data_IF_093329860781
#
_entry.id   IF_093329860781
#
_cell.length_a   1.000
_cell.length_b   1.000
_cell.length_c   1.000
_cell.angle_alpha   90.00
_cell.angle_beta   90.00
_cell.angle_gamma   90.00
#
_symmetry.space_group_name_H-M   'P 1'
#
loop_
_entity.id
_entity.type
_entity.pdbx_description
1 polymer ?
#
# COMPACT_ATOMS: atom_id res chain seq x y z
N UNK A 1 23.58 -16.76 11.80
CA UNK A 1 24.04 -15.52 11.79
C UNK A 1 22.73 -14.31 12.20
N UNK A 2 22.88 -13.33 13.27
CA UNK A 2 21.67 -12.25 13.40
C UNK A 2 22.45 -11.25 12.36
N UNK A 3 20.78 -11.02 11.77
CA UNK A 3 20.91 -9.87 11.15
C UNK A 3 21.15 -8.72 11.50
N UNK A 4 22.35 -8.02 11.97
CA UNK A 4 22.57 -6.58 12.62
C UNK A 4 21.71 -5.39 11.79
N UNK A 5 20.33 -5.23 12.19
CA UNK A 5 20.00 -4.14 12.03
C UNK A 5 20.74 -2.44 12.36
N UNK A 6 21.50 -1.69 10.97
CA UNK A 6 21.85 -0.88 11.62
C UNK A 6 20.83 0.36 11.87
N UNK A 7 20.42 0.71 10.54
CA UNK A 7 19.33 1.84 10.52
C UNK A 7 17.93 1.44 10.58
N UNK A 8 16.76 1.69 11.22
CA UNK A 8 15.45 1.37 10.91
C UNK A 8 14.74 2.50 11.10
N UNK A 9 13.54 2.63 10.17
CA UNK A 9 12.69 3.86 10.05
C UNK A 9 11.72 3.61 10.80
N UNK A 10 10.92 4.12 11.83
CA UNK A 10 9.69 4.08 12.44
C UNK A 10 8.72 5.18 12.34
N UNK A 11 7.79 4.97 11.57
CA UNK A 11 6.38 5.93 11.59
C UNK A 11 5.15 5.57 12.46
N UNK A 12 4.36 5.67 13.58
CA UNK A 12 3.14 5.71 14.42
C UNK A 12 2.24 6.96 14.05
N UNK A 13 0.80 6.01 14.58
CA UNK A 13 -0.18 6.82 14.86
C UNK A 13 0.12 7.89 15.91
N UNK A 14 0.18 9.17 15.94
CA UNK A 14 0.16 9.57 17.20
C UNK A 14 -1.14 10.86 18.08
N UNK A 15 -2.44 9.95 16.69
CA UNK A 15 -3.95 10.51 17.66
C UNK A 15 -4.54 9.56 18.71
N UNK A 16 -3.82 8.43 18.83
CA UNK A 16 -4.13 7.72 19.92
C UNK A 16 -2.89 6.88 21.16
N UNK A 17 -3.31 7.17 21.99
CA UNK A 17 -1.91 6.56 23.02
C UNK A 17 -1.74 5.33 23.22
N UNK A 18 -2.39 4.24 22.86
CA UNK A 18 -1.82 3.16 22.35
C UNK A 18 -1.33 2.85 21.70
N UNK A 19 -1.14 3.95 20.28
CA UNK A 19 -0.17 3.47 19.60
C UNK A 19 1.52 4.49 19.73
N UNK A 20 1.01 5.16 20.23
CA UNK A 20 2.39 6.04 21.03
C UNK A 20 2.70 5.26 22.13
N UNK A 21 2.20 4.24 22.81
CA UNK A 21 2.77 3.50 24.07
C UNK A 21 3.78 2.36 23.47
N UNK A 22 2.69 1.70 21.81
CA UNK A 22 3.38 1.11 21.05
C UNK A 22 4.64 0.95 21.06
N UNK A 23 4.59 2.25 20.16
CA UNK A 23 5.77 3.19 19.32
C UNK A 23 6.68 3.17 20.78
N UNK A 24 6.76 3.49 22.05
CA UNK A 24 7.67 3.72 22.76
C UNK A 24 8.50 2.67 23.02
N UNK A 25 7.31 1.14 23.95
CA UNK A 25 7.67 -0.06 23.52
C UNK A 25 8.83 -0.40 22.76
N UNK A 26 8.31 -0.21 21.37
CA UNK A 26 9.26 -0.76 20.28
C UNK A 26 10.50 0.02 20.23
N UNK A 27 10.65 1.06 20.07
CA UNK A 27 11.70 2.33 20.17
C UNK A 27 12.66 1.32 21.23
N UNK A 28 12.08 1.70 22.38
CA UNK A 28 13.34 0.88 23.41
C UNK A 28 13.83 -0.65 23.04
N UNK A 29 13.03 -1.44 22.79
CA UNK A 29 13.38 -2.70 22.43
C UNK A 29 14.13 -2.68 21.65
N UNK A 30 14.31 -2.08 20.40
CA UNK A 30 15.04 -1.69 19.29
C UNK A 30 16.74 -1.35 19.70
N UNK A 31 16.22 -0.38 21.04
CA UNK A 31 17.88 0.35 21.30
C UNK A 31 18.43 -0.80 22.01
N UNK A 32 17.64 -1.55 22.73
CA UNK A 32 18.22 -2.55 23.91
C UNK A 32 18.81 -3.58 22.62
N UNK A 33 18.36 -3.88 21.85
CA UNK A 33 18.94 -5.26 20.55
C UNK A 33 20.32 -4.18 19.94
N UNK A 34 20.41 -3.26 19.92
CA UNK A 34 21.61 -2.37 19.30
C UNK A 34 21.86 -2.17 18.17
N UNK A 35 20.38 -1.78 17.66
CA UNK A 35 20.01 -0.94 16.41
C UNK A 35 21.33 0.33 16.90
N UNK A 36 21.49 0.94 15.65
CA UNK A 36 22.72 1.88 15.74
C UNK A 36 21.78 3.42 15.47
N UNK A 37 21.08 3.16 14.44
CA UNK A 37 19.94 4.51 14.17
C UNK A 37 18.90 4.62 14.04
N UNK A 38 18.34 4.85 14.33
CA UNK A 38 16.40 5.19 14.43
C UNK A 38 16.41 6.17 14.04
N UNK A 39 15.26 6.39 12.89
CA UNK A 39 14.84 7.79 11.97
C UNK A 39 13.24 7.29 12.77
N UNK A 40 12.73 8.22 12.84
CA UNK A 40 11.27 8.27 13.51
C UNK A 40 10.43 10.01 12.93
N UNK A 41 9.28 9.44 12.85
CA UNK A 41 8.26 10.01 12.14
C UNK A 41 8.43 11.59 13.08
N UNK A 42 8.76 12.93 12.66
CA UNK A 42 8.68 14.15 13.52
C UNK A 42 7.32 14.07 14.03
N UNK A 43 6.06 13.95 13.91
CA UNK A 43 4.86 13.51 14.81
C UNK A 43 5.37 13.27 16.23
N UNK A 44 6.41 12.23 16.32
CA UNK A 44 6.79 11.47 17.47
C UNK A 44 7.03 12.18 18.85
N UNK A 45 7.47 13.35 17.88
CA UNK A 45 8.98 13.95 18.81
C UNK A 45 8.48 14.90 19.99
N UNK A 46 7.43 14.84 20.40
CA UNK A 46 6.91 15.64 21.41
C UNK A 46 5.62 14.42 22.25
N UNK A 47 6.14 13.22 21.45
CA UNK A 47 4.59 12.64 21.80
C UNK A 47 5.12 10.96 23.34
N UNK A 48 6.60 10.94 22.45
CA UNK A 48 7.33 10.50 23.20
C UNK A 48 8.44 10.78 24.04
N UNK A 49 8.62 10.13 25.46
CA UNK A 49 9.45 10.42 26.53
C UNK A 49 11.09 9.79 26.42
N UNK A 50 11.18 8.94 25.31
CA UNK A 50 12.72 8.33 25.31
C UNK A 50 13.54 9.42 24.25
N UNK A 51 14.54 9.26 25.51
CA UNK A 51 16.13 10.23 25.26
C UNK A 51 17.02 9.36 24.74
N UNK A 52 17.43 9.71 23.72
CA UNK A 52 18.56 9.03 22.45
C UNK A 52 19.47 9.80 22.24
N UNK A 53 20.35 9.78 21.38
CA UNK A 53 21.49 9.94 21.00
C UNK A 53 21.64 9.10 19.37
N UNK A 54 20.85 8.13 19.58
CA UNK A 54 20.52 6.92 18.07
C UNK A 54 19.04 7.46 17.69
N UNK A 55 18.42 8.66 18.35
CA UNK A 55 17.49 8.84 17.89
C UNK A 55 17.51 10.04 16.70
N UNK A 56 16.87 10.15 15.65
CA UNK A 56 16.87 11.37 14.39
C UNK A 56 15.07 11.64 14.29
N UNK A 57 14.64 12.40 14.38
CA UNK A 57 13.14 13.06 13.70
C UNK A 57 13.43 13.49 12.46
N UNK A 58 12.44 13.02 11.92
CA UNK A 58 13.03 13.55 10.15
C UNK A 58 11.38 13.12 9.65
N UNK A 59 10.36 14.33 8.78
CA UNK A 59 9.66 14.01 7.89
C UNK A 59 9.10 13.03 7.60
N UNK A 60 7.93 12.44 7.43
CA UNK A 60 7.83 10.76 6.50
C UNK A 60 8.22 11.42 5.26
N UNK A 61 8.02 12.68 4.85
CA UNK A 61 8.28 12.71 3.13
C UNK A 61 9.73 12.29 2.77
N UNK A 62 10.14 12.50 3.84
CA UNK A 62 12.23 12.66 3.44
C UNK A 62 12.56 11.15 3.85
N UNK A 63 11.43 9.90 4.43
CA UNK A 63 12.22 8.59 4.76
C UNK A 63 12.63 7.81 3.24
N UNK A 64 12.31 8.62 2.61
CA UNK A 64 12.98 7.27 1.01
C UNK A 64 13.91 8.02 0.90
N UNK A 65 14.93 9.47 1.47
CA UNK A 65 15.90 9.77 1.24
C UNK A 65 17.00 9.00 2.64
N UNK A 66 17.05 7.92 2.86
CA UNK A 66 17.95 7.41 3.49
C UNK A 66 17.73 5.80 3.31
N UNK A 67 18.94 5.66 3.48
CA UNK A 67 18.35 3.44 3.21
C UNK A 67 18.67 3.37 4.57
N UNK A 68 17.54 2.23 4.82
CA UNK A 68 17.25 1.81 6.01
C UNK A 68 17.43 0.38 5.85
N UNK A 69 17.16 -0.47 6.85
CA UNK A 69 17.62 -1.67 6.72
C UNK A 69 15.60 -2.37 6.79
N UNK A 70 15.18 -1.55 7.44
CA UNK A 70 13.71 -1.85 7.87
C UNK A 70 13.13 -0.77 7.79
N UNK A 71 11.19 -0.94 7.98
CA UNK A 71 10.25 -0.03 8.02
C UNK A 71 9.64 -0.71 8.90
N UNK A 72 9.20 0.04 10.21
CA UNK A 72 8.44 -0.21 11.08
C UNK A 72 7.18 0.90 10.83
N UNK A 73 5.96 0.62 11.04
CA UNK A 73 4.70 1.18 10.75
C UNK A 73 3.33 0.98 11.77
N UNK A 74 3.61 1.17 12.91
CA UNK A 74 2.26 1.62 14.00
C UNK A 74 0.50 2.09 13.84
N UNK A 75 0.37 1.09 13.44
CA UNK A 75 -1.13 2.28 13.33
C UNK A 75 -2.49 0.74 12.21
N UNK A 76 -2.71 1.48 11.18
CA UNK A 76 -3.72 0.56 10.00
C UNK A 76 -2.92 0.75 8.46
N UNK A 77 -3.97 0.12 7.86
CA UNK A 77 -3.12 -0.06 6.53
C UNK A 77 -3.10 1.42 5.77
N UNK A 78 -3.86 2.69 6.46
CA UNK A 78 -3.64 4.24 6.22
C UNK A 78 -2.91 4.56 6.57
N UNK A 79 -2.04 3.92 7.44
CA UNK A 79 -0.89 4.61 7.90
C UNK A 79 0.34 4.04 7.39
N UNK A 80 0.05 2.76 6.59
CA UNK A 80 0.96 2.28 6.18
C UNK A 80 1.38 3.07 5.01
N UNK A 81 0.07 2.81 3.87
CA UNK A 81 -0.07 3.21 2.01
C UNK A 81 0.62 5.28 2.41
N UNK A 82 0.66 5.63 2.95
CA UNK A 82 0.32 7.06 3.60
C UNK A 82 1.79 7.13 3.41
N UNK A 83 2.72 6.25 4.33
CA UNK A 83 4.31 6.17 4.21
C UNK A 83 5.12 5.38 3.16
N UNK A 84 3.91 4.81 2.20
CA UNK A 84 4.83 4.24 0.75
C UNK A 84 4.22 5.29 -0.02
N UNK A 85 3.41 6.01 0.08
CA UNK A 85 3.33 7.20 -1.06
C UNK A 85 5.00 8.12 -1.46
N UNK A 86 5.44 7.89 -0.28
CA UNK A 86 6.65 8.80 -0.01
C UNK A 86 7.55 7.91 -0.64
N UNK A 87 7.87 6.71 -0.77
CA UNK A 87 9.27 5.73 -1.64
C UNK A 87 9.06 5.50 -2.77
N UNK A 88 9.79 7.03 -3.90
CA UNK A 88 9.38 6.47 -4.87
C UNK A 88 10.37 5.44 -5.88
N UNK A 89 11.10 4.73 -4.87
CA UNK A 89 11.84 3.45 -5.48
C UNK A 89 11.17 2.26 -4.49
N UNK A 90 11.78 0.95 -3.97
CA UNK A 90 11.74 0.06 -3.94
C UNK A 90 11.63 0.67 -1.90
N UNK A 91 10.67 0.54 -0.95
CA UNK A 91 11.01 1.08 0.25
C UNK A 91 12.08 -0.41 0.82
N UNK A 92 12.36 -0.24 2.21
CA UNK A 92 12.92 -1.25 2.97
C UNK A 92 11.78 -2.10 3.49
N UNK A 93 12.09 -3.38 4.00
CA UNK A 93 11.19 -4.54 4.43
C UNK A 93 10.48 -3.45 5.62
N UNK A 94 8.97 -3.89 5.34
CA UNK A 94 7.66 -3.67 6.44
C UNK A 94 7.50 -4.21 7.32
N UNK A 95 7.59 -3.86 8.42
CA UNK A 95 6.80 -5.00 9.80
C UNK A 95 5.29 -3.88 10.17
N UNK A 96 4.43 -4.16 9.55
CA UNK A 96 3.16 -3.49 10.19
C UNK A 96 2.74 -3.92 11.70
N UNK A 97 2.78 -3.09 12.54
CA UNK A 97 1.96 -3.01 13.71
C UNK A 97 0.82 -2.57 13.84
N UNK A 98 -0.48 -3.54 13.76
CA UNK A 98 -1.80 -2.96 14.11
C UNK A 98 -2.58 -1.94 14.95
N UNK A 99 -2.88 -0.83 15.00
CA UNK A 99 -3.30 -0.34 16.56
C UNK A 99 -4.59 0.43 15.80
N UNK A 100 -5.49 -0.42 16.78
CA UNK A 100 -7.38 -0.21 16.39
C UNK A 100 -7.74 -1.34 15.38
N UNK A 101 -8.64 -0.26 14.24
CA UNK A 101 -9.59 -1.29 13.76
C UNK A 101 -8.84 -2.37 12.65
N UNK A 102 -9.77 -3.04 12.47
CA UNK A 102 -9.15 -4.49 11.37
C UNK A 102 -8.48 -3.55 10.17
N UNK A 103 -7.37 -4.21 9.81
CA UNK A 103 -6.69 -3.75 8.54
C UNK A 103 -6.28 -5.44 7.78
N UNK A 104 -5.32 -5.32 7.01
CA UNK A 104 -5.23 -6.64 6.03
C UNK A 104 -3.83 -6.06 5.70
N UNK A 105 -3.03 -5.26 5.54
CA UNK A 105 -2.17 -5.57 5.64
C UNK A 105 -0.86 -5.20 6.53
N UNK A 106 -1.37 -4.81 7.76
CA UNK A 106 -0.65 -5.02 9.02
C UNK A 106 -0.15 -6.57 9.84
N UNK A 107 0.88 -6.95 10.23
CA UNK A 107 1.41 -8.30 10.38
C UNK A 107 1.13 -8.67 12.06
N UNK A 108 1.42 -7.64 12.94
CA UNK A 108 1.72 -7.94 14.38
C UNK A 108 0.99 -7.34 15.16
N UNK A 109 0.34 -8.02 16.27
CA UNK A 109 -0.79 -7.45 17.20
C UNK A 109 0.55 -6.51 17.88
N UNK A 110 0.23 -5.57 18.82
CA UNK A 110 1.33 -5.08 19.65
C UNK A 110 1.90 -5.61 20.78
N UNK A 111 1.12 -6.89 21.25
CA UNK A 111 1.72 -7.05 22.39
C UNK A 111 2.52 -8.59 22.00
N UNK A 112 2.76 -8.76 20.77
CA UNK A 112 3.59 -9.77 19.75
C UNK A 112 4.86 -8.77 19.13
N UNK A 113 4.70 -7.68 19.10
CA UNK A 113 5.93 -7.04 18.52
C UNK A 113 7.60 -7.07 19.17
N UNK A 114 7.40 -7.24 20.48
CA UNK A 114 8.90 -7.96 20.79
C UNK A 114 9.42 -9.35 20.00
N UNK A 115 8.79 -10.14 19.49
CA UNK A 115 8.90 -11.54 19.34
C UNK A 115 8.85 -11.46 17.95
N UNK A 116 8.25 -10.65 17.29
CA UNK A 116 8.29 -10.58 15.90
C UNK A 116 9.90 -9.90 15.10
N UNK A 117 9.99 -8.60 16.09
CA UNK A 117 11.56 -8.25 16.12
C UNK A 117 13.07 -9.67 16.61
N UNK A 118 12.49 -10.44 17.37
CA UNK A 118 13.39 -11.42 17.87
C UNK A 118 13.57 -12.16 16.70
N UNK A 119 12.42 -12.47 15.79
CA UNK A 119 12.51 -13.37 14.71
C UNK A 119 12.90 -13.00 13.45
N UNK A 120 12.57 -11.65 13.61
CA UNK A 120 13.53 -10.64 12.18
C UNK A 120 15.49 -10.64 12.43
N UNK A 121 15.68 -10.32 13.95
CA UNK A 121 16.88 -10.09 13.98
C UNK A 121 17.77 -11.14 14.07
N UNK A 122 17.21 -12.71 14.27
CA UNK A 122 17.58 -13.85 14.08
C UNK A 122 17.65 -14.06 12.56
N UNK A 123 16.78 -13.48 11.49
CA UNK A 123 16.77 -13.77 9.93
C UNK A 123 15.73 -14.84 9.67
N UNK A 124 15.08 -15.58 11.05
CA UNK A 124 14.02 -16.33 10.56
C UNK A 124 12.24 -15.72 10.22
N UNK A 125 12.65 -14.64 10.03
CA UNK A 125 11.16 -14.12 9.64
C UNK A 125 11.28 -14.25 8.02
N UNK A 126 9.96 -15.20 7.88
CA UNK A 126 9.65 -14.87 6.42
C UNK A 126 9.31 -13.25 5.61
N UNK A 127 9.37 -12.85 4.57
CA UNK A 127 9.37 -11.73 3.93
C UNK A 127 8.76 -12.53 2.47
N UNK A 128 7.34 -11.42 2.03
CA UNK A 128 6.63 -11.74 0.97
C UNK A 128 6.62 -10.34 0.56
N UNK A 129 6.45 -10.44 -0.93
CA UNK A 129 6.49 -9.46 -2.08
C UNK A 129 5.81 -8.95 -2.23
N UNK A 130 4.97 -8.18 -2.49
CA UNK A 130 3.83 -7.20 -2.84
C UNK A 130 4.08 -6.17 -3.92
N UNK A 131 3.06 -6.54 -5.06
CA UNK A 131 3.56 -5.64 -6.01
C UNK A 131 2.69 -4.21 -5.95
N UNK A 132 3.64 -3.17 -6.48
CA UNK A 132 2.76 -1.91 -6.79
C UNK A 132 2.98 -1.68 -8.14
N UNK A 133 1.59 -0.86 -8.59
CA UNK A 133 1.69 -0.59 -9.85
C UNK A 133 1.71 1.20 -9.99
N UNK A 134 2.27 1.18 -10.83
CA UNK A 134 2.76 3.08 -11.34
C UNK A 134 1.68 3.51 -12.38
N UNK A 135 0.87 5.00 -12.87
CA UNK A 135 -0.38 5.45 -13.68
C UNK A 135 0.72 6.63 -14.04
N UNK A 136 0.80 6.87 -15.85
CA UNK A 136 1.09 8.29 -16.31
C UNK A 136 0.45 8.51 -16.70
N UNK A 137 -0.58 9.87 -16.72
CA UNK A 137 -1.52 10.80 -17.07
C UNK A 137 -0.53 11.30 -18.15
N UNK A 138 -0.85 11.56 -19.37
CA UNK A 138 -0.25 12.80 -19.77
C UNK A 138 1.46 12.94 -19.53
N UNK A 139 2.08 11.95 -19.88
CA UNK A 139 3.61 12.25 -18.92
C UNK A 139 3.88 12.07 -17.71
N UNK A 140 2.50 13.03 -16.98
CA UNK A 140 3.10 13.03 -15.53
C UNK A 140 2.98 11.65 -14.80
N UNK A 141 3.71 11.22 -13.68
CA UNK A 141 3.43 10.33 -12.85
C UNK A 141 3.02 10.10 -11.76
N UNK A 142 2.14 9.57 -11.80
CA UNK A 142 1.56 9.18 -10.35
C UNK A 142 1.94 8.22 -9.08
N UNK A 143 2.18 8.87 -7.77
CA UNK A 143 2.50 8.21 -7.11
C UNK A 143 2.14 5.97 -7.28
N UNK A 144 3.17 4.99 -6.88
CA UNK A 144 3.31 3.93 -7.43
C UNK A 144 2.03 4.06 -5.64
N UNK A 145 1.34 2.85 -6.50
CA UNK A 145 0.27 2.55 -5.05
C UNK A 145 -0.04 0.65 -5.25
N UNK A 146 -0.22 0.46 -3.85
CA UNK A 146 -0.17 -0.53 -3.29
C UNK A 146 -1.37 -1.53 -3.36
N UNK A 147 -2.60 -0.29 -2.91
CA UNK A 147 -4.21 -0.53 -3.38
C UNK A 147 -4.90 -0.81 -4.83
N UNK A 148 -4.57 0.25 -5.02
CA UNK A 148 -5.52 0.77 -6.50
C UNK A 148 -5.29 2.70 -7.02
N UNK A 149 -5.52 2.35 -8.51
CA UNK A 149 -5.51 3.91 -8.84
C UNK A 149 -7.52 3.54 -8.87
N UNK A 150 -8.08 4.95 -8.19
CA UNK A 150 -9.62 4.68 -8.89
C UNK A 150 -9.56 5.60 -9.85
N UNK A 151 -10.35 5.50 -10.74
CA UNK A 151 -10.97 6.52 -11.36
C UNK A 151 -12.48 6.70 -11.31
N UNK A 152 -12.87 7.94 -10.97
CA UNK A 152 -14.36 8.58 -11.26
C UNK A 152 -14.79 9.49 -11.58
N UNK A 153 -16.21 9.21 -12.20
CA UNK A 153 -16.45 10.39 -13.17
C UNK A 153 -17.18 11.23 -12.22
N UNK A 154 -17.13 12.80 -12.63
CA UNK A 154 -17.37 13.84 -10.97
C UNK A 154 -18.75 13.83 -11.18
N UNK A 155 -19.54 14.15 -9.96
CA UNK A 155 -20.61 14.56 -10.02
C UNK A 155 -21.68 13.73 -10.10
N UNK A 156 -21.54 12.34 -9.30
CA UNK A 156 -22.58 11.71 -9.51
C UNK A 156 -22.93 10.50 -10.80
N UNK A 157 -22.12 11.28 -12.07
CA UNK A 157 -22.30 10.95 -13.75
C UNK A 157 -21.81 9.44 -13.57
N UNK A 158 -21.97 8.74 -14.90
CA UNK A 158 -21.02 7.51 -15.39
C UNK A 158 -20.08 8.13 -16.42
N UNK A 159 -19.06 7.75 -17.10
CA UNK A 159 -17.36 8.27 -17.01
C UNK A 159 -17.87 6.42 -18.42
N UNK A 160 -17.57 6.82 -19.56
CA UNK A 160 -17.28 6.00 -20.69
C UNK A 160 -15.65 5.60 -20.51
N UNK A 161 -15.34 4.61 -20.21
CA UNK A 161 -13.93 4.04 -19.90
C UNK A 161 -13.32 2.80 -21.00
N UNK A 162 -12.69 2.91 -21.61
CA UNK A 162 -11.78 1.83 -22.49
C UNK A 162 -10.49 1.61 -21.49
N UNK A 163 -10.16 0.15 -21.70
CA UNK A 163 -9.12 -0.47 -20.83
C UNK A 163 -8.73 -1.01 -21.93
N UNK A 164 -7.47 -1.22 -22.58
CA UNK A 164 -6.57 -2.49 -23.37
C UNK A 164 -5.21 -2.50 -22.82
N UNK A 165 -4.63 -3.52 -23.65
CA UNK A 165 -3.36 -4.10 -23.20
C UNK A 165 -2.37 -3.26 -24.38
N UNK A 166 -1.11 -2.25 -23.71
CA UNK A 166 -0.96 -1.96 -24.53
C UNK A 166 0.38 -2.49 -25.24
N UNK A 167 0.74 -3.83 -25.25
CA UNK A 167 1.42 -5.04 -26.29
C UNK A 167 1.00 -5.20 -27.25
N UNK A 168 -0.44 -5.61 -27.41
CA UNK A 168 -1.30 -6.23 -28.07
C UNK A 168 -2.66 -5.40 -29.26
N UNK A 169 -2.45 -3.82 -28.24
CA UNK A 169 -4.08 -3.30 -28.29
C UNK A 169 -5.50 -3.51 -28.22
N UNK A 170 -5.10 -4.91 -27.88
CA UNK A 170 -6.71 -5.74 -27.06
C UNK A 170 -7.09 -4.72 -26.10
N UNK A 171 -8.94 -4.88 -26.48
CA UNK A 171 -9.74 -3.77 -25.69
C UNK A 171 -9.92 -4.73 -24.66
N UNK A 172 -9.69 -4.69 -23.34
CA UNK A 172 -10.58 -6.02 -22.35
C UNK A 172 -11.27 -5.54 -21.49
N UNK A 173 -11.84 -4.16 -21.76
CA UNK A 173 -13.20 -3.59 -21.09
C UNK A 173 -13.40 -2.03 -21.86
N UNK A 174 -14.94 -2.09 -22.23
CA UNK A 174 -15.39 -0.94 -22.99
C UNK A 174 -16.57 -0.96 -21.96
N UNK A 175 -16.76 0.07 -21.36
CA UNK A 175 -18.27 0.27 -20.54
C UNK A 175 -18.23 1.76 -19.80
N UNK A 176 -19.32 2.14 -19.84
CA UNK A 176 -19.91 3.10 -19.23
C UNK A 176 -20.35 2.45 -17.72
N UNK A 177 -19.90 3.66 -16.20
CA UNK A 177 -19.65 3.11 -15.61
C UNK A 177 -19.15 4.01 -14.32
N UNK A 178 -19.62 4.43 -12.99
CA UNK A 178 -19.33 5.60 -12.22
C UNK A 178 -17.97 5.37 -12.26
N UNK A 179 -17.08 4.61 -12.37
CA UNK A 179 -15.48 4.99 -13.02
C UNK A 179 -14.87 3.33 -13.18
N UNK A 180 -13.83 3.50 -12.86
CA UNK A 180 -12.53 2.12 -12.98
C UNK A 180 -11.49 2.11 -11.57
N UNK A 181 -11.53 1.01 -11.25
CA UNK A 181 -10.05 0.39 -9.49
C UNK A 181 -9.72 -0.33 -10.96
N UNK A 182 -8.52 0.04 -10.87
CA UNK A 182 -6.67 -0.88 -11.00
C UNK A 182 -6.15 -0.96 -9.57
N UNK A 183 -6.14 -2.53 -9.44
CA UNK A 183 -5.87 -2.56 -8.41
C UNK A 183 -4.03 -3.74 -8.96
N UNK A 184 -2.82 -3.79 -8.18
CA UNK A 184 -2.29 -4.51 -7.96
C UNK A 184 -2.69 -6.28 -7.09
N UNK A 185 -1.99 -6.92 -6.63
CA UNK A 185 -2.66 -8.18 -6.04
C UNK A 185 -3.06 -7.27 -4.36
N UNK A 186 -2.41 -6.76 -3.77
CA UNK A 186 -2.57 -6.16 -2.27
C UNK A 186 -3.93 -5.75 -2.12
N UNK A 187 -3.64 -5.18 -3.50
CA UNK A 187 -5.69 -3.76 -3.55
C UNK A 187 -6.44 -5.08 -4.23
N UNK A 188 -6.84 -6.30 -4.46
CA UNK A 188 -7.97 -6.73 -4.22
C UNK A 188 -8.45 -7.05 -3.40
N UNK A 189 -8.33 -7.01 -1.96
CA UNK A 189 -9.02 -6.73 -0.55
C UNK A 189 -9.12 -5.39 -0.27
N UNK A 190 -9.15 -4.63 -1.38
CA UNK A 190 -9.56 -3.03 -0.63
C UNK A 190 -10.61 -2.25 -1.41
N UNK A 191 -10.66 -1.34 -2.33
CA UNK A 191 -11.65 -0.99 -3.12
C UNK A 191 -12.27 -2.04 -3.77
N UNK A 192 -11.17 -2.49 -4.47
CA UNK A 192 -11.66 -3.33 -5.33
C UNK A 192 -12.51 -4.46 -5.20
N UNK A 193 -12.49 -5.24 -3.95
CA UNK A 193 -12.97 -5.86 -2.91
C UNK A 193 -14.52 -5.51 -2.48
N UNK A 194 -14.68 -4.28 -2.47
CA UNK A 194 -16.02 -3.88 -2.41
C UNK A 194 -16.51 -3.49 -3.50
N UNK A 195 -16.18 -3.42 -4.96
CA UNK A 195 -16.90 -2.98 -6.34
C UNK A 195 -16.67 -4.41 -6.76
N UNK A 196 -16.68 -5.61 -5.88
CA UNK A 196 -17.51 -7.00 -6.57
C UNK A 196 -15.73 -7.75 -7.47
N UNK A 197 -14.95 -6.97 -7.37
CA UNK A 197 -13.32 -7.79 -7.87
C UNK A 197 -12.92 -8.65 -6.66
N UNK A 198 -12.46 -9.80 -7.13
CA UNK A 198 -12.11 -10.91 -6.95
C UNK A 198 -11.11 -11.14 -6.08
N UNK A 199 -10.92 -12.00 -4.50
CA UNK A 199 -9.66 -12.16 -3.79
C UNK A 199 -8.80 -12.82 -4.39
N UNK A 200 -7.35 -11.85 -4.57
CA UNK A 200 -6.22 -12.29 -4.82
C UNK A 200 -5.38 -13.17 -4.22
N UNK A 201 -5.08 -14.81 -4.41
CA UNK A 201 -4.33 -15.09 -3.25
C UNK A 201 -2.74 -14.23 -3.09
N UNK A 202 -1.89 -14.28 -1.92
CA UNK A 202 -1.23 -13.71 -1.96
C UNK A 202 0.20 -13.47 -2.71
N UNK A 203 0.59 -14.88 -2.78
CA UNK A 203 1.75 -15.37 -3.60
C UNK A 203 1.42 -14.70 -4.97
N UNK A 204 0.31 -14.36 -5.72
CA UNK A 204 0.42 -14.43 -6.84
C UNK A 204 0.19 -12.68 -7.00
N UNK A 205 1.31 -12.59 -8.90
CA UNK A 205 1.66 -11.59 -8.96
C UNK A 205 0.30 -10.97 -10.25
N UNK A 206 -0.20 -10.12 -9.69
CA UNK A 206 -1.48 -9.59 -10.92
C UNK A 206 -1.92 -8.23 -10.47
N UNK A 207 -2.80 -7.67 -12.08
CA UNK A 207 -3.30 -6.57 -11.26
C UNK A 207 -4.71 -6.89 -12.05
N UNK A 208 -5.43 -6.18 -11.26
CA UNK A 208 -7.09 -6.75 -11.87
C UNK A 208 -7.95 -5.65 -11.83
N UNK A 209 -8.63 -5.25 -13.00
CA UNK A 209 -9.34 -4.38 -13.46
C UNK A 209 -10.67 -4.75 -12.82
N UNK A 210 -11.31 -3.42 -12.44
CA UNK A 210 -13.01 -3.52 -11.53
C UNK A 210 -13.59 -2.44 -11.77
N UNK A 211 -14.52 -2.55 -13.12
CA UNK A 211 -15.31 -1.69 -13.17
C UNK A 211 -16.62 -0.99 -11.88
N UNK A 212 -16.38 0.07 -11.79
CA UNK A 212 -17.48 0.64 -10.50
C UNK A 212 -18.94 0.54 -11.65
N UNK A 213 -19.56 -0.12 -10.92
CA UNK A 213 -21.23 0.24 -11.34
C UNK A 213 -21.68 -0.13 -12.91
N UNK A 214 -20.91 -0.89 -13.21
CA UNK A 214 -21.18 -0.39 -14.67
C UNK A 214 -22.38 -0.59 -15.41
N UNK A 215 -22.96 -0.03 -16.60
CA UNK A 215 -23.88 -0.04 -17.05
C UNK A 215 -24.29 -1.43 -17.81
N UNK A 216 -23.28 -2.05 -18.49
CA UNK A 216 -22.88 -3.31 -19.81
C UNK A 216 -23.01 -4.47 -18.79
N UNK A 217 -24.39 -4.89 -18.74
CA UNK A 217 -24.54 -6.58 -18.00
C UNK A 217 -23.17 -7.46 -17.99
N UNK A 218 -22.39 -7.35 -18.93
CA UNK A 218 -21.32 -8.19 -18.42
C UNK A 218 -20.16 -7.76 -18.51
N UNK A 219 -19.37 -6.55 -18.06
CA UNK A 219 -18.55 -5.95 -17.31
C UNK A 219 -18.21 -6.44 -15.98
N UNK A 220 -17.33 -7.75 -16.10
CA UNK A 220 -16.45 -8.15 -14.82
C UNK A 220 -15.36 -7.82 -14.46
N UNK A 221 -14.80 -7.73 -13.38
CA UNK A 221 -13.53 -7.64 -13.48
C UNK A 221 -12.62 -8.88 -14.09
N UNK A 222 -11.82 -8.23 -14.30
CA UNK A 222 -10.28 -9.11 -15.07
C UNK A 222 -9.26 -9.03 -14.58
N UNK A 223 -8.60 -10.34 -14.83
CA UNK A 223 -7.28 -10.29 -13.77
C UNK A 223 -6.52 -10.78 -14.81
N UNK A 224 -5.17 -9.73 -14.83
CA UNK A 224 -3.90 -10.45 -15.60
C UNK A 224 -2.82 -10.02 -15.31
N UNK A 225 -1.53 -10.98 -15.88
CA UNK A 225 -0.29 -11.02 -15.12
C UNK A 225 0.22 -9.62 -15.00
N UNK A 226 1.49 -9.35 -13.86
CA UNK A 226 1.08 -7.66 -13.17
C UNK A 226 2.72 -7.21 -14.30
N UNK A 227 3.09 -7.89 -15.15
CA UNK A 227 3.84 -7.46 -16.18
C UNK A 227 3.26 -6.92 -17.47
N UNK A 228 1.76 -7.23 -17.72
CA UNK A 228 0.92 -6.63 -18.42
C UNK A 228 0.49 -4.95 -18.46
N UNK A 229 0.85 -3.77 -19.65
CA UNK A 229 1.08 -2.91 -19.30
C UNK A 229 -0.25 -2.40 -19.99
N UNK A 230 -1.30 -1.47 -19.37
CA UNK A 230 -2.48 -1.29 -19.30
C UNK A 230 -2.09 0.62 -20.03
N UNK A 231 -3.13 0.59 -21.08
CA UNK A 231 -3.75 1.84 -21.28
C UNK A 231 -5.49 2.54 -21.14
N UNK A 232 -5.84 2.84 -20.21
CA UNK A 232 -6.72 3.19 -19.54
C UNK A 232 -7.34 4.77 -20.23
N UNK A 233 -8.26 4.97 -21.35
CA UNK A 233 -8.93 6.25 -21.51
C UNK A 233 -10.19 6.25 -20.97
N UNK A 234 -10.56 7.89 -20.79
CA UNK A 234 -11.62 8.05 -20.33
C UNK A 234 -12.13 9.13 -21.79
N UNK A 235 -13.27 8.49 -22.12
CA UNK A 235 -13.60 9.22 -23.39
C UNK A 235 -14.86 9.97 -24.07
N UNK A 236 -15.61 10.24 -23.00
CA UNK A 236 -16.44 10.95 -22.29
C UNK A 236 -16.68 12.48 -21.63
N UNK A 237 -15.69 12.31 -21.11
CA UNK A 237 -15.61 13.57 -20.16
C UNK A 237 -14.02 13.58 -19.17
N UNK A 238 -13.86 14.62 -18.75
CA UNK A 238 -12.87 14.74 -17.51
C UNK A 238 -13.59 13.85 -16.02
N UNK A 239 -12.09 13.10 -15.66
CA UNK A 239 -12.58 12.15 -14.62
C UNK A 239 -11.44 12.22 -12.74
N UNK A 240 -11.86 12.37 -12.30
CA UNK A 240 -10.39 12.26 -10.95
C UNK A 240 -9.92 10.99 -10.87
N UNK A 241 -8.97 10.48 -10.63
CA UNK A 241 -7.84 9.85 -10.45
C UNK A 241 -7.35 9.77 -8.90
N UNK A 242 -8.06 8.79 -8.46
CA UNK A 242 -7.10 9.01 -6.69
C UNK A 242 -6.16 7.81 -7.30
N UNK A 243 -4.99 8.00 -5.79
CA UNK A 243 -4.02 6.69 -5.92
C UNK A 243 -4.59 6.50 -4.37
N UNK A 244 -4.53 5.43 -4.01
CA UNK A 244 -5.14 4.44 -2.62
C UNK A 244 -5.72 5.40 -1.81
N UNK A 245 -6.18 6.12 -2.51
CA UNK A 245 -7.25 7.05 -1.55
C UNK A 245 -6.10 8.47 -0.86
N UNK A 246 -5.59 8.64 -1.40
CA UNK A 246 -4.36 9.85 -0.72
C UNK A 246 -4.27 11.16 -1.59
N UNK A 247 -3.62 10.70 -3.10
CA UNK A 247 -3.53 11.83 -3.83
C UNK A 247 -4.56 11.51 -5.26
N UNK A 248 -5.17 12.58 -5.63
CA UNK A 248 -6.16 13.07 -6.30
C UNK A 248 -5.52 14.02 -7.61
N UNK A 249 -5.57 13.63 -8.83
CA UNK A 249 -5.93 14.85 -10.16
C UNK A 249 -6.86 14.52 -11.38
N UNK A 250 -6.91 14.89 -12.14
CA UNK A 250 -7.92 15.35 -12.95
C UNK A 250 -6.87 14.45 -14.73
N UNK A 251 -8.05 13.17 -14.84
CA UNK A 251 -7.78 12.89 -16.26
C UNK A 251 -8.75 13.95 -17.65
N UNK A 252 -8.37 14.36 -18.20
CA UNK A 252 -8.98 15.08 -19.24
C UNK A 252 -10.15 14.31 -20.21
N UNK A 253 -10.63 14.60 -20.57
CA UNK A 253 -11.64 13.81 -21.90
C UNK A 253 -10.50 13.49 -22.99
N UNK A 254 -10.60 12.39 -23.52
CA UNK A 254 -10.00 11.81 -24.51
C UNK A 254 -8.26 11.54 -24.25
N UNK A 255 -8.02 11.69 -22.83
CA UNK A 255 -6.74 11.41 -22.37
C UNK A 255 -6.87 9.67 -22.06
N UNK A 256 -5.18 9.53 -21.93
CA UNK A 256 -4.65 8.41 -21.79
C UNK A 256 -4.22 8.22 -20.81
N UNK A 257 -4.21 6.88 -19.70
CA UNK A 257 -3.43 6.93 -18.70
C UNK A 257 -2.83 5.36 -18.84
N UNK A 258 -1.30 5.83 -18.66
CA UNK A 258 -0.64 4.02 -18.73
C UNK A 258 -0.41 3.63 -17.32
N UNK A 259 -0.52 2.39 -17.42
CA UNK A 259 -0.27 1.66 -16.27
C UNK A 259 0.20 0.51 -16.56
N UNK A 260 1.55 0.22 -15.64
CA UNK A 260 2.10 -0.59 -15.64
C UNK A 260 3.42 -1.00 -14.19
N UNK A 261 3.61 -2.62 -14.36
CA UNK A 261 3.86 -2.92 -12.75
C UNK A 261 5.71 -1.57 -12.63
N UNK A 262 5.46 -1.55 -10.68
CA UNK A 262 6.83 -0.70 -10.88
C UNK A 262 7.51 -1.16 -10.09
N UNK A 263 7.29 -1.71 -8.97
CA UNK A 263 8.15 -2.51 -7.99
C UNK A 263 7.76 -3.15 -6.77
N UNK A 264 8.43 -4.05 -6.20
CA UNK A 264 7.81 -4.96 -4.98
C UNK A 264 8.31 -4.64 -3.68
N UNK A 265 7.30 -4.44 -2.73
CA UNK A 265 7.36 -3.76 -1.29
C UNK A 265 7.48 -5.20 -0.67
N UNK A 266 8.38 -5.03 0.35
CA UNK A 266 8.65 -6.09 1.24
C UNK A 266 7.86 -6.23 2.52
N UNK A 267 7.14 -7.21 3.07
CA UNK A 267 6.21 -7.11 4.02
C UNK A 267 7.22 -8.57 4.88
N UNK A 268 7.64 -8.70 6.22
CA UNK A 268 7.70 -9.27 7.19
C UNK A 268 6.57 -10.18 7.28
N UNK A 269 6.44 -11.38 7.38
CA UNK A 269 5.46 -12.43 7.55
C UNK A 269 5.89 -13.27 8.83
N UNK A 270 4.85 -13.24 9.79
CA UNK A 270 4.76 -14.09 10.91
C UNK A 270 4.22 -15.74 10.74
N UNK A 271 2.95 -15.31 10.38
CA UNK A 271 1.72 -16.11 10.36
C UNK A 271 1.33 -16.43 8.99
N UNK A 272 1.17 -17.41 8.30
CA UNK A 272 0.65 -18.20 7.20
C UNK A 272 -0.87 -18.13 7.02
N UNK A 273 -1.48 -17.07 7.29
CA UNK A 273 -2.94 -16.45 8.06
C UNK A 273 -3.74 -15.51 6.80
N UNK A 274 -3.17 -15.51 5.80
CA UNK A 274 -4.02 -14.97 4.79
C UNK A 274 -5.52 -14.90 4.65
N UNK A 275 -6.33 -15.91 4.67
CA UNK A 275 -7.55 -16.32 4.75
C UNK A 275 -8.22 -16.32 5.81
N UNK A 276 -7.33 -16.42 7.07
CA UNK A 276 -7.80 -16.21 7.88
C UNK A 276 -8.15 -14.58 8.67
N UNK A 277 -7.09 -13.91 8.04
CA UNK A 277 -7.29 -12.39 8.00
C UNK A 277 -8.17 -12.05 7.53
N UNK A 278 -8.37 -12.55 5.91
CA UNK A 278 -9.59 -12.12 5.55
C UNK A 278 -11.28 -12.24 5.66
N UNK A 279 -10.92 -13.20 6.43
CA UNK A 279 -12.63 -14.09 7.58
C UNK A 279 -12.27 -13.11 8.54
N UNK A 280 -11.77 -12.20 9.16
CA UNK A 280 -11.76 -11.68 10.31
C UNK A 280 -12.58 -10.19 9.59
N UNK A 281 -12.69 -10.07 8.64
CA UNK A 281 -13.48 -8.85 8.08
C UNK A 281 -14.86 -9.05 7.78
N UNK A 282 -15.06 -10.42 7.92
CA UNK A 282 -16.48 -10.66 8.04
C UNK A 282 -17.65 -10.72 9.48
N UNK A 283 -16.48 -10.30 10.48
CA UNK A 283 -17.08 -9.87 11.96
C UNK A 283 -16.66 -8.47 12.36
N UNK A 284 -16.75 -7.32 11.00
CA UNK A 284 -16.63 -5.88 11.25
C UNK A 284 -17.73 -5.51 10.79
#
# INVERSE_FOLDING_TARGET
>A
MTKILHKVILSSRVDRADAVDVAEKTIKYMLDKGVKELLLDETLKNKITIKNEKIRYINVKDFSQHKADMMVIIGGDGSLLRALHYFEKTPPPVLGVRVGRYGFLMEVEPEHVSEALDEIFKGKARVIARPRIVMYVENKRLPPVLNDYVILAPRLKMVHVRVSKKSTRETILNAYADGLIVSPTAGSTAYSLSAGGPIIDEELKVVVVTPLNPMQLRARPVVLDIREKLTVEVVDRDSEVYSDGIFCCVIEEGSKANIEFWDEVLFYRLKRDYYSRLKRRDYV
#
